data_IF_167214362686
#
_entry.id   IF_167214362686
#
_cell.length_a   1.000
_cell.length_b   1.000
_cell.length_c   1.000
_cell.angle_alpha   90.00
_cell.angle_beta   90.00
_cell.angle_gamma   90.00
#
_symmetry.space_group_name_H-M   'P 1'
#
loop_
_entity.id
_entity.type
_entity.pdbx_description
1 polymer ?
#
# COMPACT_ATOMS: atom_id res chain seq x y z
N UNK A 1 -24.37 -5.95 -4.98
CA UNK A 1 -24.15 -4.55 -5.66
C UNK A 1 -23.24 -3.73 -5.63
N UNK A 2 -22.70 -3.05 -6.69
CA UNK A 2 -21.38 -2.52 -5.92
C UNK A 2 -22.04 -1.12 -5.73
N UNK A 3 -21.14 -0.15 -4.64
CA UNK A 3 -21.49 1.29 -4.06
C UNK A 3 -21.30 2.13 -5.65
N UNK A 4 -21.90 3.35 -5.64
CA UNK A 4 -21.55 4.08 -6.75
C UNK A 4 -19.98 4.61 -6.56
N UNK A 5 -19.75 4.83 -4.72
CA UNK A 5 -18.38 5.19 -4.40
C UNK A 5 -17.60 4.87 -5.20
N UNK A 6 -17.50 3.06 -5.18
CA UNK A 6 -16.44 2.37 -5.31
C UNK A 6 -16.53 2.38 -7.02
N UNK A 7 -17.71 2.37 -7.85
CA UNK A 7 -18.04 2.25 -9.29
C UNK A 7 -17.15 3.25 -9.81
N UNK A 8 -17.51 4.46 -9.31
CA UNK A 8 -16.93 5.97 -9.92
C UNK A 8 -15.41 6.62 -9.36
N UNK A 9 -14.61 5.40 -8.45
CA UNK A 9 -13.25 5.60 -7.91
C UNK A 9 -12.52 5.80 -8.94
N UNK A 10 -11.31 6.81 -9.04
CA UNK A 10 -10.46 7.09 -9.86
C UNK A 10 -9.41 6.10 -9.58
N UNK A 11 -8.98 5.36 -11.10
CA UNK A 11 -8.59 4.01 -11.27
C UNK A 11 -6.95 4.68 -11.48
N UNK A 12 -6.94 5.72 -11.76
CA UNK A 12 -5.25 6.66 -12.98
C UNK A 12 -5.16 8.20 -12.33
N UNK A 13 -3.34 8.43 -12.07
CA UNK A 13 -3.76 9.62 -12.03
C UNK A 13 -4.21 10.55 -12.60
N UNK A 14 -4.65 10.48 -13.72
CA UNK A 14 -4.99 11.33 -14.91
C UNK A 14 -7.29 11.66 -14.47
N UNK A 15 -7.46 10.66 -13.77
CA UNK A 15 -8.63 10.49 -13.53
C UNK A 15 -9.18 11.37 -12.13
N UNK A 16 -7.74 11.81 -11.73
CA UNK A 16 -8.20 12.58 -9.59
C UNK A 16 -8.80 13.86 -10.44
N UNK A 17 -10.18 14.08 -10.10
CA UNK A 17 -10.47 15.75 -10.54
C UNK A 17 -9.82 16.79 -10.03
N UNK A 18 -9.12 16.42 -9.15
CA UNK A 18 -8.90 18.22 -7.91
C UNK A 18 -7.43 17.66 -7.79
N UNK A 19 -6.59 19.25 -7.34
CA UNK A 19 -4.85 18.93 -7.29
C UNK A 19 -4.51 18.29 -8.21
N UNK A 20 -4.60 19.01 -9.55
CA UNK A 20 -4.00 18.63 -10.75
C UNK A 20 -2.19 18.76 -10.33
N UNK A 21 -1.71 19.44 -10.39
CA UNK A 21 -0.43 19.66 -9.62
C UNK A 21 0.41 18.53 -8.87
N UNK A 22 -0.51 18.36 -8.09
CA UNK A 22 -0.46 17.32 -7.29
C UNK A 22 -0.10 15.70 -8.05
N UNK A 23 -1.19 15.39 -8.57
CA UNK A 23 -1.18 14.03 -9.45
C UNK A 23 -0.14 14.04 -10.46
N UNK A 24 0.58 15.53 -11.27
CA UNK A 24 1.76 15.60 -12.12
C UNK A 24 2.77 15.25 -11.31
N UNK A 25 2.83 15.82 -9.73
CA UNK A 25 3.79 15.42 -9.38
C UNK A 25 4.33 13.60 -8.87
N UNK A 26 3.43 13.22 -8.92
CA UNK A 26 3.39 11.79 -7.83
C UNK A 26 3.19 11.59 -9.34
N UNK A 27 2.70 11.33 -10.82
CA UNK A 27 3.43 10.97 -11.86
C UNK A 27 4.82 10.66 -11.83
N UNK A 28 5.61 12.59 -12.09
CA UNK A 28 6.96 12.31 -11.94
C UNK A 28 7.55 11.34 -11.21
N UNK A 29 7.57 11.62 -9.87
CA UNK A 29 7.96 10.69 -8.81
C UNK A 29 7.62 8.89 -8.97
N UNK A 30 6.61 8.24 -9.48
CA UNK A 30 6.27 7.55 -9.98
C UNK A 30 7.13 7.14 -11.53
N UNK A 31 7.85 8.42 -12.02
CA UNK A 31 8.49 7.94 -13.64
C UNK A 31 10.04 7.92 -13.22
N UNK A 32 10.34 8.39 -12.03
CA UNK A 32 11.73 8.23 -11.37
C UNK A 32 11.70 6.90 -11.00
N UNK A 33 13.05 6.29 -11.63
CA UNK A 33 13.39 4.76 -11.06
C UNK A 33 13.68 4.56 -9.80
N UNK A 34 13.83 5.90 -8.48
CA UNK A 34 14.01 6.17 -7.07
C UNK A 34 12.21 6.54 -6.88
N UNK A 35 11.62 6.05 -6.23
CA UNK A 35 10.45 6.44 -5.54
C UNK A 35 10.80 6.49 -3.77
N UNK A 36 10.50 7.66 -3.41
CA UNK A 36 10.72 8.19 -2.08
C UNK A 36 9.44 7.36 -1.35
N UNK A 37 10.46 7.25 0.86
CA UNK A 37 9.28 7.15 1.24
C UNK A 37 8.05 8.41 0.95
N UNK A 38 6.24 7.94 1.45
CA UNK A 38 5.43 9.49 0.97
C UNK A 38 4.81 9.17 2.39
N UNK A 39 4.16 10.25 2.64
CA UNK A 39 3.47 10.06 3.65
C UNK A 39 2.14 10.91 3.33
N UNK A 40 0.87 10.73 3.13
CA UNK A 40 0.01 10.94 2.54
C UNK A 40 -1.03 11.22 3.79
N UNK A 41 -1.60 12.62 4.35
CA UNK A 41 -2.26 13.31 5.21
C UNK A 41 -3.16 14.29 4.78
N UNK A 42 -4.13 14.11 5.62
CA UNK A 42 -5.60 15.29 5.16
C UNK A 42 -6.87 14.69 5.84
N UNK A 43 -7.93 15.16 5.35
CA UNK A 43 -9.05 15.08 6.08
C UNK A 43 -9.61 13.77 5.55
N UNK A 44 -10.75 12.97 6.37
CA UNK A 44 -11.57 11.71 5.96
C UNK A 44 -12.28 12.20 4.53
N UNK A 45 -12.42 11.69 3.60
CA UNK A 45 -12.73 11.33 2.35
C UNK A 45 -11.92 12.31 1.55
N UNK A 46 -11.08 12.86 1.79
CA UNK A 46 -10.18 13.27 0.50
C UNK A 46 -9.30 12.94 -0.56
N UNK A 47 -9.94 11.50 -0.72
CA UNK A 47 -9.43 10.15 -1.63
C UNK A 47 -7.42 10.36 -1.58
N UNK A 48 -7.12 9.85 0.38
CA UNK A 48 -5.91 9.40 0.22
C UNK A 48 -5.87 8.34 -0.61
N UNK A 49 -6.67 7.28 -0.04
CA UNK A 49 -6.32 6.20 -0.38
C UNK A 49 -6.38 5.74 -1.70
N UNK A 50 -7.26 6.68 -2.49
CA UNK A 50 -7.16 6.46 -4.20
C UNK A 50 -6.12 7.21 -4.25
N UNK A 51 -5.84 8.32 -4.06
CA UNK A 51 -4.60 8.80 -4.75
C UNK A 51 -3.44 7.49 -4.68
N UNK A 52 -2.90 7.06 -3.60
CA UNK A 52 -1.85 5.47 -2.99
C UNK A 52 -2.29 4.66 -4.32
N UNK A 53 -3.76 4.28 -4.07
CA UNK A 53 -3.91 3.38 -5.17
C UNK A 53 -3.61 3.71 -6.74
N UNK A 54 -3.98 5.01 -7.34
CA UNK A 54 -3.56 5.13 -8.54
C UNK A 54 -2.10 5.21 -8.46
N UNK A 55 -1.16 5.59 -7.67
CA UNK A 55 0.40 6.04 -7.39
C UNK A 55 0.85 4.38 -7.32
N UNK A 56 0.51 3.41 -6.65
CA UNK A 56 0.74 2.07 -6.87
C UNK A 56 0.46 1.64 -8.24
N UNK A 57 -0.50 1.89 -8.78
CA UNK A 57 -0.61 1.27 -10.19
C UNK A 57 -0.26 2.25 -10.93
N UNK A 58 0.50 3.05 -11.09
CA UNK A 58 1.48 4.02 -12.27
C UNK A 58 2.90 3.58 -11.61
N UNK A 59 2.85 2.68 -10.76
CA UNK A 59 4.64 1.76 -10.49
C UNK A 59 4.36 0.37 -11.25
N UNK A 60 3.56 -0.44 -11.04
CA UNK A 60 3.64 -1.52 -10.84
C UNK A 60 2.49 -2.00 -11.91
N UNK A 61 1.82 -1.05 -12.48
CA UNK A 61 0.29 -1.50 -12.98
C UNK A 61 -0.58 -2.25 -12.71
N UNK A 62 -1.63 -2.32 -13.32
CA UNK A 62 -2.96 -2.81 -12.88
C UNK A 62 -2.74 -3.99 -11.86
N UNK A 63 -2.03 -4.87 -11.92
CA UNK A 63 -2.04 -6.25 -10.92
C UNK A 63 -1.90 -5.85 -9.62
N UNK A 64 -1.88 -4.37 -9.45
CA UNK A 64 -2.05 -3.91 -8.35
C UNK A 64 -3.10 -4.27 -7.14
N UNK A 65 -4.19 -4.07 -8.55
CA UNK A 65 -5.56 -4.16 -8.08
C UNK A 65 -6.53 -5.73 -7.52
N UNK A 66 -5.34 -6.59 -7.44
CA UNK A 66 -5.81 -8.05 -7.22
C UNK A 66 -5.16 -7.88 -5.52
N UNK A 67 -6.13 -8.04 -4.82
CA UNK A 67 -5.86 -7.87 -3.46
C UNK A 67 -6.37 -9.24 -3.38
N UNK A 68 -5.73 -9.62 -1.96
CA UNK A 68 -6.23 -11.35 -1.10
C UNK A 68 -6.13 -10.29 0.32
N UNK A 69 -7.02 -11.09 1.00
CA UNK A 69 -6.66 -11.11 2.58
C UNK A 69 -6.08 -12.05 2.77
N UNK A 70 -4.73 -11.66 3.80
CA UNK A 70 -3.89 -13.25 4.57
C UNK A 70 -4.29 -12.23 6.25
N UNK A 71 -4.19 -13.58 6.74
CA UNK A 71 -4.71 -13.58 8.42
C UNK A 71 -3.44 -14.15 8.73
N UNK A 72 -2.66 -13.32 10.11
CA UNK A 72 -1.06 -13.58 9.90
C UNK A 72 -1.23 -13.38 11.70
N UNK A 73 -1.05 -14.34 12.30
CA UNK A 73 -0.67 -14.21 13.85
C UNK A 73 1.15 -14.15 13.91
N UNK A 74 1.20 -13.43 14.62
CA UNK A 74 2.42 -12.53 15.55
C UNK A 74 2.51 -13.17 17.02
N UNK A 75 3.80 -13.42 17.54
CA UNK A 75 3.88 -13.38 18.83
C UNK A 75 4.75 -12.54 19.79
N UNK A 76 4.08 -12.31 20.90
CA UNK A 76 4.51 -11.11 21.32
C UNK A 76 5.76 -11.37 22.45
N UNK A 77 6.69 -10.86 23.13
CA UNK A 77 7.41 -11.48 24.23
C UNK A 77 6.91 -11.92 25.09
N UNK A 78 5.66 -11.99 25.41
CA UNK A 78 4.79 -12.39 26.82
C UNK A 78 4.38 -13.99 26.26
N UNK A 79 4.73 -13.89 24.55
CA UNK A 79 3.85 -15.62 24.40
C UNK A 79 2.31 -15.49 24.05
N UNK A 80 1.91 -14.24 23.83
CA UNK A 80 0.96 -14.09 23.28
C UNK A 80 0.19 -14.22 21.79
N UNK A 81 -0.66 -14.66 21.25
CA UNK A 81 -0.77 -14.61 19.60
C UNK A 81 -1.69 -13.53 19.53
N UNK A 82 -1.36 -12.25 18.65
CA UNK A 82 -2.09 -11.73 17.98
C UNK A 82 -2.03 -12.04 16.65
N UNK A 83 -3.54 -11.62 16.40
CA UNK A 83 -4.18 -12.31 15.09
C UNK A 83 -4.20 -10.11 14.27
N UNK A 84 -3.20 -10.14 12.90
CA UNK A 84 -3.81 -9.15 12.43
C UNK A 84 -4.06 -9.57 10.63
N UNK A 85 -4.88 -8.76 10.09
CA UNK A 85 -5.53 -9.00 9.25
C UNK A 85 -4.73 -7.85 8.27
N UNK A 86 -3.68 -8.65 7.08
CA UNK A 86 -3.23 -7.92 5.96
C UNK A 86 -3.87 -7.98 4.61
N UNK A 87 -3.76 -6.62 3.72
CA UNK A 87 -4.75 -6.95 2.23
C UNK A 87 -3.44 -6.77 1.76
N UNK A 88 -2.84 -7.28 0.84
CA UNK A 88 -1.62 -8.02 -0.19
C UNK A 88 -2.09 -8.19 -1.69
N UNK A 89 -1.23 -7.49 -2.52
CA UNK A 89 -1.21 -8.01 -3.70
C UNK A 89 0.37 -8.67 -3.62
N UNK A 90 0.56 -8.97 -4.75
CA UNK A 90 2.34 -9.39 -5.45
C UNK A 90 3.03 -8.11 -5.66
N UNK A 91 2.05 -6.98 -5.31
CA UNK A 91 3.41 -5.71 -5.26
C UNK A 91 3.34 -4.56 -4.03
N UNK A 92 2.30 -5.02 -3.24
CA UNK A 92 2.60 -4.31 -1.90
C UNK A 92 1.23 -4.61 -0.96
N UNK A 93 1.57 -4.23 0.16
CA UNK A 93 0.95 -5.07 1.64
C UNK A 93 0.28 -3.88 2.18
N UNK A 94 -1.17 -3.66 2.65
CA UNK A 94 -1.27 -2.72 3.07
C UNK A 94 -1.66 -3.13 4.97
N UNK A 95 -1.73 -2.94 5.90
CA UNK A 95 -1.66 -3.20 7.08
C UNK A 95 -2.06 -1.75 7.78
N UNK A 96 -3.28 -2.46 9.18
CA UNK A 96 -3.82 -1.69 10.15
C UNK A 96 -3.04 -1.29 11.40
N UNK A 97 -2.03 -0.95 11.68
CA UNK A 97 -0.87 -1.75 12.84
C UNK A 97 -2.01 -1.29 14.45
N UNK A 98 -2.99 -0.60 14.11
CA UNK A 98 -3.96 0.04 15.35
C UNK A 98 -4.81 -1.81 15.36
N UNK A 99 -4.79 -2.11 14.89
CA UNK A 99 -5.09 -3.86 14.76
C UNK A 99 -4.23 -4.74 15.88
N UNK A 100 -3.32 -4.45 16.33
CA UNK A 100 -2.01 -5.36 17.05
C UNK A 100 -2.28 -4.43 18.24
N UNK A 101 -2.89 -3.51 18.83
CA UNK A 101 -3.16 -2.72 19.95
C UNK A 101 -1.53 -2.22 20.57
N UNK A 102 -1.33 -2.11 21.61
CA UNK A 102 0.14 -1.95 21.99
C UNK A 102 1.44 -2.61 21.82
N UNK A 103 1.56 -3.77 20.75
CA UNK A 103 1.97 -4.56 19.84
C UNK A 103 2.35 -3.47 18.67
N UNK A 104 1.97 -2.84 18.04
CA UNK A 104 2.19 -2.61 16.75
C UNK A 104 3.74 -2.23 16.32
N UNK A 105 4.22 -1.59 17.27
CA UNK A 105 5.72 -1.66 17.17
C UNK A 105 6.45 -3.01 16.84
N UNK A 106 5.80 -4.52 17.44
CA UNK A 106 6.26 -5.79 17.16
C UNK A 106 6.22 -6.24 15.89
N UNK A 107 5.18 -6.12 15.72
CA UNK A 107 4.22 -6.04 13.78
C UNK A 107 4.64 -5.64 12.76
N UNK A 108 4.94 -4.41 13.15
CA UNK A 108 5.37 -3.58 12.01
C UNK A 108 7.14 -3.56 11.70
N UNK A 109 8.25 -4.37 12.63
CA UNK A 109 9.38 -4.76 12.88
C UNK A 109 9.35 -6.31 12.18
N UNK A 110 8.60 -6.89 12.88
CA UNK A 110 8.72 -8.07 11.90
C UNK A 110 7.79 -8.34 10.74
N UNK A 111 6.72 -7.22 10.30
CA UNK A 111 6.48 -7.84 8.89
C UNK A 111 7.71 -6.68 7.91
N UNK A 112 8.25 -5.48 8.32
CA UNK A 112 9.21 -4.98 7.46
C UNK A 112 10.20 -5.95 6.80
N UNK A 113 11.16 -6.95 8.64
CA UNK A 113 11.76 -7.72 8.09
C UNK A 113 11.19 -8.77 7.43
N UNK A 114 10.04 -9.20 7.02
CA UNK A 114 9.72 -10.46 6.50
C UNK A 114 9.87 -9.65 5.07
N UNK A 115 9.43 -8.27 4.25
CA UNK A 115 9.03 -7.80 3.25
C UNK A 115 10.50 -7.70 2.87
N UNK A 116 11.54 -7.28 3.76
CA UNK A 116 12.79 -7.00 3.51
C UNK A 116 13.62 -8.96 2.62
N UNK A 117 12.91 -9.87 3.42
CA UNK A 117 13.57 -11.12 3.05
C UNK A 117 12.87 -11.50 1.51
N UNK A 118 11.46 -11.30 1.72
CA UNK A 118 10.92 -11.64 0.09
C UNK A 118 11.84 -11.01 -1.11
N UNK A 119 12.59 -11.48 -1.73
CA UNK A 119 13.09 -11.40 -2.77
C UNK A 119 11.87 -11.65 -3.87
N UNK A 120 11.41 -10.20 -4.87
CA UNK A 120 10.84 -10.39 -5.99
C UNK A 120 11.09 -11.20 -7.01
N UNK A 121 10.14 -12.80 -7.23
CA UNK A 121 11.12 -13.60 -8.07
C UNK A 121 10.71 -12.76 -9.62
N UNK A 122 9.92 -11.75 -9.82
CA UNK A 122 9.20 -10.96 -11.02
C UNK A 122 10.49 -9.93 -12.06
N UNK A 123 11.43 -11.10 -12.29
CA UNK A 123 12.29 -10.38 -13.19
C UNK A 123 12.06 -9.31 -14.56
N UNK A 124 10.20 -9.51 -14.60
CA UNK A 124 9.80 -8.10 -15.73
C UNK A 124 9.72 -7.20 -15.22
N UNK A 125 9.45 -7.04 -13.59
CA UNK A 125 8.79 -5.67 -13.23
C UNK A 125 9.49 -4.54 -13.53
N UNK A 126 9.33 -3.44 -14.13
CA UNK A 126 10.20 -2.53 -14.59
C UNK A 126 10.69 -1.15 -13.34
N UNK A 127 10.46 -1.50 -11.92
CA UNK A 127 11.25 -1.17 -10.71
C UNK A 127 10.97 -2.22 -9.82
N UNK A 128 11.88 -2.16 -8.92
CA UNK A 128 12.11 -3.05 -8.06
C UNK A 128 11.46 -3.08 -6.77
N UNK A 129 10.61 -3.55 -6.41
CA UNK A 129 9.62 -3.18 -5.01
C UNK A 129 10.34 -2.89 -3.92
N UNK A 130 9.92 -1.27 -3.49
CA UNK A 130 10.60 -1.04 -1.99
C UNK A 130 8.85 -1.02 -1.17
N UNK A 131 9.12 -1.81 -0.13
CA UNK A 131 8.31 -2.03 1.07
C UNK A 131 7.57 -0.52 0.94
N UNK A 132 6.15 -0.06 0.40
CA UNK A 132 5.59 1.11 1.15
C UNK A 132 4.31 0.51 2.26
N UNK A 133 4.64 0.23 3.27
CA UNK A 133 3.80 0.69 4.74
C UNK A 133 3.12 1.46 4.45
N UNK A 134 1.95 1.52 4.43
CA UNK A 134 0.72 3.15 4.38
C UNK A 134 0.15 2.77 5.90
#
# INVERSE_FOLDING_TARGET
MSLWVDQYRPRVLDELHYHQTLSARLKSLASSGDFPHVLFYGPSGAGKKTRITCTLRQLFGPGVEKLKIDQRVFLTPSKRKIEVNLVQSNFHVEITPSEAGNFDRIVIQELLKEIAQTQQVDLNAKQRFKGMAV
#
